data_IF_402659826323
#
_entry.id   IF_402659826323
#
_cell.length_a   1.000
_cell.length_b   1.000
_cell.length_c   1.000
_cell.angle_alpha   90.00
_cell.angle_beta   90.00
_cell.angle_gamma   90.00
#
_symmetry.space_group_name_H-M   'P 1'
#
loop_
_entity.id
_entity.type
_entity.pdbx_description
1 polymer ?
#
# COMPACT_ATOMS: atom_id res chain seq x y z
N UNK A 1 -4.29 -5.31 42.99
CA UNK A 1 -3.33 -5.34 41.93
C UNK A 1 -3.24 -6.97 41.11
N UNK A 2 -3.37 -7.88 41.86
CA UNK A 2 -3.40 -9.36 41.37
C UNK A 2 -4.65 -10.12 40.07
N UNK A 3 -5.89 -9.55 41.20
CA UNK A 3 -7.18 -9.32 39.99
C UNK A 3 -7.50 -8.66 39.45
N UNK A 4 -6.70 -7.20 39.03
CA UNK A 4 -6.09 -5.96 37.57
C UNK A 4 -5.74 -7.43 36.74
N UNK A 5 -4.66 -7.63 37.00
CA UNK A 5 -3.82 -8.24 36.52
C UNK A 5 -4.75 -9.47 35.75
N UNK A 6 -4.99 -10.59 35.99
CA UNK A 6 -5.94 -11.17 35.92
C UNK A 6 -6.87 -11.10 34.51
N UNK A 7 -7.81 -9.78 34.82
CA UNK A 7 -8.98 -9.23 34.49
C UNK A 7 -8.34 -8.50 33.03
N UNK A 8 -7.30 -7.62 33.29
CA UNK A 8 -6.39 -7.31 31.65
C UNK A 8 -5.94 -8.30 31.01
N UNK A 9 -5.27 -9.73 31.51
CA UNK A 9 -5.11 -10.91 30.47
C UNK A 9 -6.45 -11.47 30.08
N UNK A 10 -7.43 -10.92 30.70
CA UNK A 10 -8.85 -11.89 29.96
C UNK A 10 -9.04 -10.71 29.00
N UNK A 11 -9.02 -9.39 29.08
CA UNK A 11 -9.42 -8.98 27.68
C UNK A 11 -8.38 -8.85 26.97
N UNK A 12 -6.94 -8.96 26.77
CA UNK A 12 -6.16 -9.37 25.70
C UNK A 12 -6.47 -10.84 25.01
N UNK A 13 -7.01 -11.89 26.12
CA UNK A 13 -6.90 -13.05 25.16
C UNK A 13 -8.52 -13.21 24.73
N UNK A 14 -9.63 -12.62 24.93
CA UNK A 14 -10.38 -12.99 24.40
C UNK A 14 -11.41 -12.54 23.08
N UNK A 15 -10.26 -12.02 22.47
CA UNK A 15 -10.58 -11.26 20.78
C UNK A 15 -9.91 -12.93 20.52
N UNK A 16 -9.32 -14.10 20.49
CA UNK A 16 -8.18 -15.07 20.26
C UNK A 16 -9.43 -16.15 20.58
N UNK A 17 -9.09 -17.24 19.66
CA UNK A 17 -9.32 -18.44 19.44
C UNK A 17 -9.23 -19.52 20.15
N UNK A 18 -9.73 -20.16 20.90
CA UNK A 18 -9.69 -21.18 21.68
C UNK A 18 -8.65 -21.83 21.99
N UNK A 19 -7.50 -22.41 20.67
CA UNK A 19 -6.16 -23.00 21.25
C UNK A 19 -5.11 -21.67 21.22
N UNK A 20 -5.75 -20.57 20.75
CA UNK A 20 -4.45 -19.30 21.49
C UNK A 20 -4.49 -19.57 22.53
N UNK A 21 -5.80 -19.11 23.17
CA UNK A 21 -6.44 -18.66 24.97
C UNK A 21 -5.45 -20.02 25.18
N UNK A 22 -5.76 -21.48 24.74
CA UNK A 22 -5.18 -22.15 25.65
C UNK A 22 -3.21 -22.36 25.80
N UNK A 23 -3.07 -22.06 24.84
CA UNK A 23 -1.63 -21.52 24.61
C UNK A 23 -0.73 -20.33 25.59
N UNK A 24 -1.67 -19.43 26.23
CA UNK A 24 -1.36 -18.64 26.90
C UNK A 24 -1.84 -18.68 28.34
N UNK A 25 -2.85 -19.85 28.50
CA UNK A 25 -3.60 -19.69 30.20
C UNK A 25 -2.12 -20.34 31.20
N UNK A 26 -0.83 -20.48 30.43
CA UNK A 26 -0.13 -20.55 31.73
C UNK A 26 0.77 -19.21 32.24
N UNK A 27 0.17 -18.36 31.44
CA UNK A 27 1.59 -17.09 31.62
C UNK A 27 0.54 -16.16 32.54
N UNK A 28 1.25 -15.47 33.72
CA UNK A 28 0.74 -15.54 34.76
C UNK A 28 0.60 -13.82 34.80
N UNK A 29 1.38 -13.09 33.99
CA UNK A 29 1.27 -11.72 33.95
C UNK A 29 1.61 -11.43 32.13
N UNK A 30 0.41 -9.92 32.14
CA UNK A 30 0.65 -9.00 30.89
C UNK A 30 1.71 -8.72 30.21
N UNK A 31 2.97 -8.51 30.57
CA UNK A 31 4.34 -8.49 29.93
C UNK A 31 4.53 -10.06 29.37
N UNK A 32 4.82 -10.79 30.23
CA UNK A 32 5.20 -12.77 29.69
C UNK A 32 3.90 -12.44 28.32
N UNK A 33 2.81 -12.30 28.26
CA UNK A 33 1.53 -12.81 27.39
C UNK A 33 2.10 -11.61 26.06
N UNK A 34 2.33 -10.45 26.45
CA UNK A 34 2.83 -9.65 24.86
C UNK A 34 4.01 -9.94 24.56
N UNK A 35 5.13 -10.38 25.55
CA UNK A 35 6.48 -10.83 24.68
C UNK A 35 6.37 -11.66 23.91
N UNK A 36 5.46 -12.80 24.46
CA UNK A 36 5.19 -14.33 23.45
C UNK A 36 4.47 -13.97 22.43
N UNK A 37 3.24 -13.18 22.49
CA UNK A 37 2.76 -12.69 21.43
C UNK A 37 3.47 -11.81 20.16
N UNK A 38 4.29 -11.15 20.42
CA UNK A 38 5.41 -10.46 20.07
C UNK A 38 6.51 -11.59 18.74
N UNK A 39 6.73 -12.23 20.22
CA UNK A 39 7.70 -13.53 19.34
C UNK A 39 6.91 -14.42 18.22
N UNK A 40 5.80 -14.57 18.25
CA UNK A 40 5.28 -15.80 17.69
C UNK A 40 4.89 -15.02 16.53
N UNK A 41 3.91 -13.54 16.67
CA UNK A 41 3.15 -13.20 15.80
C UNK A 41 3.87 -11.86 15.20
N UNK A 42 5.00 -11.50 15.39
CA UNK A 42 5.75 -10.38 14.52
C UNK A 42 6.05 -11.68 13.55
N UNK A 43 5.81 -10.19 12.23
CA UNK A 43 5.53 -10.49 10.95
C UNK A 43 7.07 -9.78 10.83
N UNK A 44 7.79 -10.81 10.37
CA UNK A 44 9.30 -9.23 10.65
C UNK A 44 9.60 -8.66 9.19
N UNK A 45 9.72 -7.67 9.43
CA UNK A 45 10.36 -6.26 8.62
C UNK A 45 10.11 -6.45 7.56
N UNK A 46 11.24 -7.21 7.15
CA UNK A 46 11.66 -7.97 5.99
C UNK A 46 10.59 -8.60 4.98
N UNK A 47 9.54 -9.54 5.99
CA UNK A 47 8.26 -9.70 4.41
C UNK A 47 7.55 -8.83 4.64
N UNK A 48 7.68 -7.72 5.66
CA UNK A 48 6.45 -6.90 5.09
C UNK A 48 7.15 -6.06 4.17
N UNK A 49 8.59 -5.89 4.26
CA UNK A 49 9.08 -4.92 3.13
C UNK A 49 8.96 -5.67 1.73
N UNK A 50 9.31 -6.79 1.70
CA UNK A 50 9.11 -7.70 0.64
C UNK A 50 7.90 -7.58 0.13
N UNK A 51 6.41 -7.63 0.43
CA UNK A 51 5.40 -8.08 0.19
C UNK A 51 5.04 -6.72 -0.52
N UNK A 52 5.34 -5.44 0.09
CA UNK A 52 5.03 -4.19 -0.34
C UNK A 52 5.52 -3.95 -1.53
N UNK A 53 7.08 -4.42 -1.76
CA UNK A 53 7.37 -4.18 -2.93
C UNK A 53 7.15 -5.17 -4.12
N UNK A 54 6.92 -6.13 -3.93
CA UNK A 54 6.03 -7.19 -4.64
C UNK A 54 4.85 -6.83 -5.29
N UNK A 55 3.87 -6.16 -4.56
CA UNK A 55 3.15 -5.21 -4.98
C UNK A 55 2.59 -4.34 -5.64
N UNK A 56 3.80 -2.93 -5.30
CA UNK A 56 4.21 -2.06 -5.95
C UNK A 56 4.63 -2.59 -7.07
N UNK A 57 5.54 -3.31 -7.69
CA UNK A 57 6.20 -3.44 -9.14
C UNK A 57 5.37 -4.82 -9.95
N UNK A 58 4.33 -5.30 -9.32
CA UNK A 58 3.42 -6.22 -10.01
C UNK A 58 1.96 -5.81 -10.44
N UNK A 59 1.93 -4.41 -9.50
CA UNK A 59 0.38 -3.52 -10.43
C UNK A 59 0.39 -3.42 -11.50
N UNK A 60 -0.32 -3.50 -12.29
CA UNK A 60 -0.79 -2.97 -13.64
C UNK A 60 -2.28 -2.43 -13.66
N UNK A 61 -2.68 -1.03 -14.20
CA UNK A 61 -3.85 -0.95 -14.68
C UNK A 61 -4.26 -1.32 -14.70
N UNK A 62 -5.69 -1.53 -15.12
CA UNK A 62 -6.71 -2.42 -15.56
C UNK A 62 -7.13 -1.84 -17.35
N UNK A 63 -7.54 -2.53 -18.12
CA UNK A 63 -7.79 -1.91 -19.24
C UNK A 63 -8.74 -1.22 -19.48
N UNK A 64 -9.22 0.12 -19.51
CA UNK A 64 -10.54 0.78 -19.60
C UNK A 64 -11.04 1.73 -18.47
N UNK A 65 -10.04 1.09 -17.08
CA UNK A 65 -10.03 1.94 -15.86
C UNK A 65 -9.39 2.97 -16.05
N UNK A 66 -10.08 3.85 -14.47
CA UNK A 66 -9.29 4.94 -14.40
C UNK A 66 -8.32 5.27 -14.22
N UNK A 67 -7.61 6.14 -15.02
CA UNK A 67 -5.90 6.43 -14.71
C UNK A 67 -5.66 7.44 -13.31
N UNK A 68 -6.98 8.07 -12.94
CA UNK A 68 -6.64 8.61 -11.87
C UNK A 68 -6.98 8.03 -10.66
N UNK A 69 -7.82 6.81 -10.88
CA UNK A 69 -7.86 5.87 -8.97
C UNK A 69 -6.62 5.56 -9.10
N UNK A 70 -6.56 4.83 -10.76
CA UNK A 70 -5.00 4.07 -10.40
C UNK A 70 -3.92 4.74 -9.69
N UNK A 71 -3.72 5.94 -10.01
CA UNK A 71 -2.55 7.01 -9.53
C UNK A 71 -2.55 6.90 -8.03
N UNK A 72 -3.95 7.39 -7.73
CA UNK A 72 -4.02 7.58 -6.23
C UNK A 72 -3.39 5.69 -5.48
N UNK A 73 -3.76 5.20 -5.78
CA UNK A 73 -3.20 3.56 -5.96
C UNK A 73 -1.94 3.93 -5.83
N UNK A 74 -1.31 3.76 -6.75
CA UNK A 74 0.29 4.05 -6.30
C UNK A 74 0.47 4.79 -6.01
N UNK A 75 0.21 5.97 -5.55
CA UNK A 75 0.54 6.76 -4.36
C UNK A 75 0.86 6.07 -2.78
N UNK A 76 -0.78 5.61 -2.59
CA UNK A 76 -1.25 4.84 -1.11
C UNK A 76 0.08 3.98 -1.16
N UNK A 77 0.65 2.74 -2.21
CA UNK A 77 1.89 2.22 -2.56
C UNK A 77 3.18 2.93 -2.16
N UNK A 78 2.95 3.94 -2.62
CA UNK A 78 4.80 5.22 -2.37
C UNK A 78 4.65 5.03 -0.78
N UNK A 79 4.02 5.92 -0.46
CA UNK A 79 3.25 6.30 0.94
C UNK A 79 3.81 5.02 1.96
N UNK A 80 3.44 3.87 1.99
CA UNK A 80 3.41 2.61 2.62
C UNK A 80 4.83 2.13 2.47
N UNK A 81 5.83 2.18 1.17
CA UNK A 81 7.23 1.76 0.59
C UNK A 81 8.24 2.90 1.59
N UNK A 82 7.80 4.24 1.80
CA UNK A 82 8.57 5.12 2.24
C UNK A 82 8.55 5.09 3.96
N UNK A 83 7.24 4.63 4.49
CA UNK A 83 7.20 4.03 5.52
C UNK A 83 7.86 3.44 6.16
N UNK A 84 8.19 2.17 5.49
CA UNK A 84 9.14 1.03 5.24
C UNK A 84 11.23 1.42 5.57
N UNK A 85 10.61 2.60 4.85
CA UNK A 85 12.06 2.87 4.74
C UNK A 85 12.67 2.14 3.60
N UNK A 86 12.38 1.58 2.64
CA UNK A 86 12.84 0.78 1.43
C UNK A 86 13.69 1.49 0.13
N UNK A 87 13.69 3.10 0.63
CA UNK A 87 14.91 3.74 0.00
C UNK A 87 15.29 3.95 -1.55
N UNK A 88 13.83 4.13 -2.21
CA UNK A 88 13.67 4.30 -3.59
C UNK A 88 13.71 5.62 -3.93
N UNK A 89 13.86 5.87 -4.95
CA UNK A 89 13.99 7.41 -5.14
C UNK A 89 12.71 7.61 -5.70
N UNK A 90 12.56 8.90 -6.20
CA UNK A 90 10.98 9.65 -6.37
C UNK A 90 11.29 8.95 -8.16
N UNK A 91 12.17 9.04 -8.65
CA UNK A 91 12.10 8.66 -10.39
C UNK A 91 12.03 7.49 -10.61
N UNK A 92 12.23 6.54 -9.57
CA UNK A 92 12.12 5.14 -9.67
C UNK A 92 10.49 5.06 -9.41
N UNK A 93 9.48 5.45 -8.37
CA UNK A 93 8.34 5.35 -8.41
C UNK A 93 7.54 5.98 -9.52
N UNK A 94 8.07 7.37 -10.25
CA UNK A 94 7.09 7.86 -11.54
C UNK A 94 7.38 6.71 -11.60
N UNK A 95 8.62 6.50 -12.97
CA UNK A 95 9.18 5.36 -13.33
C UNK A 95 8.38 3.96 -13.58
N UNK A 96 7.78 3.07 -12.27
CA UNK A 96 7.03 2.47 -11.99
C UNK A 96 5.44 3.11 -11.99
N UNK A 97 5.37 4.01 -12.19
CA UNK A 97 3.99 4.36 -11.90
C UNK A 97 3.57 4.20 -13.50
N UNK A 98 4.56 5.09 -14.37
CA UNK A 98 4.20 4.94 -15.79
C UNK A 98 4.33 3.22 -16.79
N UNK A 99 4.94 2.73 -16.18
CA UNK A 99 5.28 1.47 -16.19
C UNK A 99 4.02 0.55 -15.63
N UNK A 100 3.28 0.61 -15.22
CA UNK A 100 1.77 0.49 -14.69
C UNK A 100 0.87 0.55 -15.62
N UNK A 101 1.16 1.44 -16.75
CA UNK A 101 -0.03 1.53 -17.38
C UNK A 101 -0.03 0.75 -18.63
N UNK A 102 -1.52 0.57 -18.99
CA UNK A 102 -1.64 0.06 -20.62
C UNK A 102 -0.82 0.65 -21.78
N UNK A 103 -0.21 -0.04 -22.55
CA UNK A 103 0.12 0.61 -23.57
C UNK A 103 -0.73 1.43 -24.68
N UNK A 104 -1.58 1.57 -24.39
CA UNK A 104 -3.35 2.79 -24.82
C UNK A 104 -2.65 4.26 -24.15
N UNK A 105 -1.50 4.05 -23.24
CA UNK A 105 -1.15 5.16 -22.47
C UNK A 105 0.36 5.68 -23.00
N UNK A 106 1.04 4.90 -23.90
CA UNK A 106 2.50 4.97 -24.71
C UNK A 106 2.59 6.54 -25.77
N UNK A 107 1.90 7.27 -26.20
CA UNK A 107 1.40 8.73 -26.71
C UNK A 107 1.36 9.94 -25.05
N UNK A 108 1.19 8.96 -24.26
CA UNK A 108 0.73 10.28 -22.94
C UNK A 108 2.57 9.98 -22.16
N UNK A 109 2.55 8.68 -22.04
CA UNK A 109 4.29 8.52 -21.50
C UNK A 109 5.15 9.30 -22.41
N UNK A 110 5.43 9.21 -23.77
CA UNK A 110 6.16 10.33 -24.44
C UNK A 110 6.41 11.07 -24.10
N UNK A 111 4.85 12.08 -24.30
CA UNK A 111 4.90 13.09 -23.74
C UNK A 111 4.87 13.93 -22.65
N UNK A 112 4.52 12.97 -21.79
CA UNK A 112 5.30 12.97 -20.43
C UNK A 112 6.54 12.97 -20.13
N UNK A 113 7.87 12.54 -20.86
CA UNK A 113 9.02 12.57 -20.80
C UNK A 113 9.61 13.57 -21.46
N UNK A 114 9.24 14.27 -22.79
CA UNK A 114 9.37 15.23 -23.28
C UNK A 114 8.88 16.89 -22.77
N UNK A 115 8.19 16.47 -21.66
CA UNK A 115 7.92 17.83 -21.50
C UNK A 115 8.79 18.30 -20.10
N UNK A 116 9.39 17.59 -19.63
CA UNK A 116 10.27 17.97 -18.16
C UNK A 116 9.30 18.06 -17.15
N UNK A 117 8.18 17.78 -17.35
CA UNK A 117 7.40 17.92 -15.98
C UNK A 117 8.09 17.93 -14.56
N UNK A 118 7.61 18.41 -13.66
CA UNK A 118 7.87 18.29 -12.36
C UNK A 118 7.94 17.11 -11.85
N UNK A 119 9.17 15.99 -11.01
CA UNK A 119 9.42 14.74 -10.34
C UNK A 119 8.57 14.71 -9.83
N UNK A 120 7.35 15.15 -9.44
CA UNK A 120 6.73 14.35 -7.84
C UNK A 120 5.82 13.94 -8.24
N UNK A 121 5.34 12.90 -7.64
CA UNK A 121 3.95 11.57 -7.78
C UNK A 121 2.73 12.48 -8.23
N UNK A 122 2.89 13.62 -6.50
CA UNK A 122 1.45 14.46 -6.81
C UNK A 122 1.12 14.76 -7.79
N UNK A 123 2.38 15.62 -8.50
CA UNK A 123 1.65 16.88 -9.66
C UNK A 123 1.41 15.18 -11.09
N UNK A 124 2.15 14.40 -11.03
CA UNK A 124 1.88 13.03 -12.20
C UNK A 124 0.59 12.72 -12.18
N UNK A 125 -0.20 12.41 -10.81
CA UNK A 125 -1.71 12.43 -10.45
C UNK A 125 -2.53 13.48 -11.00
N UNK A 126 -2.13 14.97 -10.86
CA UNK A 126 -2.87 16.05 -11.56
C UNK A 126 -3.14 15.96 -13.02
N UNK A 127 -1.64 15.96 -13.73
CA UNK A 127 -1.77 15.52 -14.92
C UNK A 127 -2.67 14.08 -15.61
N UNK A 128 -2.99 13.07 -14.71
CA UNK A 128 -3.69 11.92 -15.29
C UNK A 128 -5.38 12.20 -14.64
N UNK A 129 -5.56 13.47 -13.81
CA UNK A 129 -6.23 14.24 -13.60
C UNK A 129 -6.94 14.74 -15.07
N UNK A 130 -6.35 15.64 -15.37
CA UNK A 130 -6.63 16.97 -16.48
C UNK A 130 -6.51 15.89 -17.72
N UNK A 131 -5.74 14.87 -17.65
CA UNK A 131 -5.86 14.02 -19.07
C UNK A 131 -6.86 12.95 -19.40
N UNK A 132 -7.77 12.49 -18.09
CA UNK A 132 -8.83 11.41 -18.08
C UNK A 132 -9.83 12.67 -18.32
N UNK A 133 -9.97 13.68 -17.93
CA UNK A 133 -11.06 14.83 -17.80
C UNK A 133 -11.07 15.32 -19.45
N UNK A 134 -9.90 15.12 -20.46
CA UNK A 134 -10.27 15.62 -21.89
C UNK A 134 -10.43 14.47 -22.70
N UNK A 135 -9.87 13.27 -22.19
CA UNK A 135 -10.24 12.07 -22.94
C UNK A 135 -12.04 11.97 -22.62
N UNK A 136 -12.68 11.83 -21.87
CA UNK A 136 -14.00 11.83 -21.38
C UNK A 136 -14.75 12.51 -21.89
N UNK A 137 -14.15 13.70 -22.63
CA UNK A 137 -14.79 14.99 -23.37
C UNK A 137 -14.90 14.75 -24.64
N UNK A 138 -13.86 13.91 -24.88
CA UNK A 138 -14.08 12.97 -27.29
C UNK A 138 -14.69 11.88 -27.26
N UNK A 139 -15.77 11.36 -26.22
CA UNK A 139 -16.32 10.08 -26.46
C UNK A 139 -17.71 10.97 -27.38
N UNK A 140 -17.83 10.53 -28.99
CA UNK A 140 -19.10 10.97 -29.27
C UNK A 140 -20.20 10.52 -28.92
N UNK A 141 -21.13 11.92 -28.31
CA UNK A 141 -22.48 11.42 -27.99
C UNK A 141 -23.59 11.57 -29.79
N UNK A 142 -23.34 9.59 -29.83
CA UNK A 142 -23.59 9.17 -30.89
C UNK A 142 -23.72 7.52 -30.58
N UNK A 143 -24.82 7.14 -29.77
CA UNK A 143 -25.14 5.96 -30.28
C UNK A 143 -26.86 6.21 -30.14
#
# INVERSE_FOLDING_TARGET
MFEDNCKVCSIILAPMTNDIQKQYDRLDDVPSIINRMKEVYVVPNRHIRYAAIKIFFGIKMAKGSSVQSHGVKMLSLVEKLEDLKVGLNNNTYISMILQSLPPSYDPFIINYNMNGFEKFIYELINIFIKYEATTHKSAPAYM
#
